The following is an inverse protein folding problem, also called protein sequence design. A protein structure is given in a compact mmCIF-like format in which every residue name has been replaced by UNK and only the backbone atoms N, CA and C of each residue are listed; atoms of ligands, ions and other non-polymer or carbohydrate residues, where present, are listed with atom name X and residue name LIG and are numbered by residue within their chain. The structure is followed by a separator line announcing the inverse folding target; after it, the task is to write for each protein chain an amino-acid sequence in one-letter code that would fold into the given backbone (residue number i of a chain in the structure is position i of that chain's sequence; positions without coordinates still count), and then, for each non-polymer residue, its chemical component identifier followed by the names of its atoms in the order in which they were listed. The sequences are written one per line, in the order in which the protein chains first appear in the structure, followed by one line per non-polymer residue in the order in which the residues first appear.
data_IF_167541950839
#
_entry.id   IF_167541950839
#
_cell.length_a   1.000
_cell.length_b   1.000
_cell.length_c   1.000
_cell.angle_alpha   90.00
_cell.angle_beta   90.00
_cell.angle_gamma   90.00
#
_symmetry.space_group_name_H-M   'P 1'
#
loop_
_entity.id
_entity.type
_entity.pdbx_description
1 polymer ?
#
# COMPACT_ATOMS: atom_id res chain seq x y z
N UNK A 1 18.57 -25.89 8.82
CA UNK A 1 18.06 -25.12 7.67
C UNK A 1 19.04 -24.28 7.01
N UNK A 2 18.69 -23.97 5.52
CA UNK A 2 19.65 -23.12 5.05
C UNK A 2 19.09 -21.59 5.32
N UNK A 3 19.86 -20.60 5.64
CA UNK A 3 19.35 -19.36 6.48
C UNK A 3 18.31 -18.72 5.85
N UNK A 4 17.93 -18.75 4.27
CA UNK A 4 17.23 -18.36 3.95
C UNK A 4 16.00 -18.81 3.90
N UNK A 5 15.61 -20.08 4.40
CA UNK A 5 14.14 -20.65 4.65
C UNK A 5 13.89 -20.20 6.14
N UNK A 6 14.79 -19.52 7.36
CA UNK A 6 14.74 -19.53 8.04
C UNK A 6 13.80 -18.21 8.00
N UNK A 7 14.50 -17.05 7.28
CA UNK A 7 13.87 -16.04 7.34
C UNK A 7 12.71 -16.06 6.71
N UNK A 8 12.41 -17.06 5.61
CA UNK A 8 11.31 -17.27 5.10
C UNK A 8 10.02 -17.47 6.10
N UNK A 9 10.65 -18.44 7.42
CA UNK A 9 9.44 -19.10 8.17
C UNK A 9 9.34 -18.09 9.25
N UNK A 10 10.13 -16.98 9.51
CA UNK A 10 10.44 -15.69 10.66
C UNK A 10 9.18 -14.84 9.45
N UNK A 11 9.12 -14.99 8.53
CA UNK A 11 8.19 -13.84 7.67
C UNK A 11 6.57 -14.39 7.92
N UNK A 12 6.26 -16.16 7.61
CA UNK A 12 5.43 -16.83 7.53
C UNK A 12 4.73 -16.43 9.09
N UNK A 13 5.47 -16.91 10.17
CA UNK A 13 5.20 -16.43 11.30
C UNK A 13 4.26 -15.18 11.32
N UNK A 14 5.31 -14.32 11.35
CA UNK A 14 4.81 -13.07 11.24
C UNK A 14 3.51 -12.33 10.31
N UNK A 15 3.23 -12.86 9.74
CA UNK A 15 1.85 -13.07 8.26
C UNK A 15 1.24 -13.42 8.84
N UNK A 16 1.31 -14.98 9.99
CA UNK A 16 -0.12 -15.34 10.51
C UNK A 16 -0.37 -14.66 11.77
N UNK A 17 0.54 -13.67 12.42
CA UNK A 17 0.09 -12.91 13.49
C UNK A 17 -0.63 -11.94 13.08
N UNK A 18 -0.12 -11.02 12.15
CA UNK A 18 -0.86 -10.24 11.27
C UNK A 18 -2.09 -10.99 10.90
N UNK A 19 -2.30 -11.57 9.88
CA UNK A 19 -3.81 -11.95 9.65
C UNK A 19 -4.59 -12.39 10.86
N UNK A 20 -4.01 -13.05 11.81
CA UNK A 20 -5.05 -13.44 13.10
C UNK A 20 -5.56 -12.12 13.57
N UNK A 21 -4.54 -11.16 14.04
CA UNK A 21 -5.28 -9.71 14.05
C UNK A 21 -6.01 -9.06 13.06
N UNK A 22 -5.82 -9.35 12.30
CA UNK A 22 -6.62 -8.37 11.32
C UNK A 22 -8.10 -9.18 10.85
N UNK A 23 -8.01 -10.17 10.81
CA UNK A 23 -9.81 -11.34 11.53
C UNK A 23 -10.13 -10.73 12.56
N UNK A 24 -9.51 -10.69 13.19
CA UNK A 24 -10.48 -10.04 14.97
C UNK A 24 -11.16 -9.38 14.44
N UNK A 25 -12.97 -9.22 14.56
CA UNK A 25 -14.04 -8.64 14.47
C UNK A 25 -13.60 -7.35 15.65
N UNK A 26 -12.90 -6.35 15.36
CA UNK A 26 -12.94 -5.54 16.12
C UNK A 26 -13.56 -4.10 16.15
N UNK A 27 -14.49 -3.67 16.94
CA UNK A 27 -15.78 -2.39 17.02
C UNK A 27 -15.20 -1.39 16.03
N UNK A 28 -16.06 -0.83 14.78
CA UNK A 28 -15.76 0.30 14.07
C UNK A 28 -15.10 1.46 14.77
N UNK A 29 -15.04 2.00 15.76
CA UNK A 29 -14.59 3.05 16.09
C UNK A 29 -12.61 2.45 16.56
N UNK A 30 -12.90 1.29 17.08
CA UNK A 30 -11.41 0.82 17.11
C UNK A 30 -10.71 0.50 15.88
N UNK A 31 -11.24 -0.07 15.08
CA UNK A 31 -10.75 0.02 13.82
C UNK A 31 -10.56 1.00 12.84
N UNK A 32 -10.95 2.35 12.95
CA UNK A 32 -11.28 3.31 12.17
C UNK A 32 -9.40 3.80 13.35
N UNK A 33 -9.49 3.77 14.08
CA UNK A 33 -7.98 4.30 14.99
C UNK A 33 -7.21 4.02 14.55
N UNK A 34 -7.02 2.34 14.49
CA UNK A 34 -6.14 1.89 14.08
C UNK A 34 -5.66 1.98 12.80
N UNK A 35 -6.81 1.26 11.89
CA UNK A 35 -6.44 2.15 10.22
C UNK A 35 -5.99 3.32 10.04
N UNK A 36 -6.66 4.26 10.70
CA UNK A 36 -6.17 5.74 10.27
C UNK A 36 -4.92 5.93 10.81
N UNK A 37 -4.54 5.48 11.87
CA UNK A 37 -3.23 5.59 12.72
C UNK A 37 -1.87 4.73 11.58
N UNK A 38 -2.28 3.81 11.16
CA UNK A 38 -1.76 2.81 10.43
C UNK A 38 -2.07 3.38 8.82
N UNK A 39 -2.37 4.03 8.20
CA UNK A 39 -2.82 5.08 7.33
C UNK A 39 -1.67 6.32 7.27
N UNK A 40 -1.99 7.12 8.39
CA UNK A 40 -1.30 8.71 8.40
C UNK A 40 0.25 8.28 8.12
N UNK A 41 0.70 7.24 9.36
CA UNK A 41 1.78 6.93 9.64
C UNK A 41 3.00 6.75 7.71
N UNK A 42 3.48 7.66 7.32
CA UNK A 42 4.51 7.63 6.37
C UNK A 42 5.26 6.13 6.42
N UNK A 43 5.77 5.71 7.36
CA UNK A 43 6.05 4.33 7.70
C UNK A 43 5.74 3.12 7.26
N UNK A 44 4.35 3.08 7.35
CA UNK A 44 3.35 2.15 7.24
C UNK A 44 3.70 1.99 5.38
N UNK A 45 3.32 2.96 4.56
CA UNK A 45 3.86 3.46 3.08
C UNK A 45 5.13 2.27 3.09
N UNK A 46 6.13 2.70 3.21
CA UNK A 46 7.38 2.81 3.18
C UNK A 46 7.39 0.77 3.43
N UNK A 47 6.70 0.05 4.45
CA UNK A 47 6.73 -0.98 4.99
C UNK A 47 5.66 -2.01 3.76
N UNK A 48 4.87 -1.32 3.44
CA UNK A 48 4.09 -1.90 1.99
C UNK A 48 4.90 -1.94 1.15
N UNK A 49 5.58 -1.43 0.48
CA UNK A 49 6.81 -1.15 -0.53
C UNK A 49 7.86 -2.56 -0.43
N UNK A 50 8.35 -2.33 0.92
CA UNK A 50 9.37 -3.78 1.41
C UNK A 50 8.17 -5.02 1.23
N UNK A 51 7.01 -5.05 1.45
CA UNK A 51 6.03 -6.23 1.42
C UNK A 51 6.23 -6.92 -0.04
N UNK A 52 5.78 -6.09 -0.94
CA UNK A 52 6.08 -5.98 -2.10
C UNK A 52 7.22 -6.84 -3.16
N UNK A 53 8.60 -5.80 -1.88
CA UNK A 53 9.50 -6.85 -3.06
C UNK A 53 10.00 -7.95 -1.94
N UNK A 54 9.83 -8.31 -0.64
CA UNK A 54 9.77 -9.37 -0.02
C UNK A 54 8.79 -10.82 -0.76
N UNK A 55 7.76 -9.79 -1.21
CA UNK A 55 7.04 -11.04 -2.17
C UNK A 55 7.32 -12.17 -3.32
N UNK A 56 8.02 -10.72 -4.44
CA UNK A 56 8.66 -11.33 -5.45
C UNK A 56 9.71 -11.76 -4.95
N UNK A 57 10.34 -11.45 -4.06
CA UNK A 57 11.56 -12.32 -3.68
C UNK A 57 11.49 -13.94 -3.21
N UNK A 58 10.26 -13.99 -2.36
CA UNK A 58 9.76 -15.38 -1.82
C UNK A 58 9.21 -16.24 -3.80
N UNK A 59 8.82 -14.91 -4.33
CA UNK A 59 8.00 -15.61 -5.56
C UNK A 59 9.25 -16.31 -6.16
N UNK A 60 10.39 -15.84 -6.02
CA UNK A 60 11.63 -16.12 -7.11
C UNK A 60 12.47 -17.56 -6.56
N UNK A 61 12.13 -17.35 -4.77
CA UNK A 61 12.55 -18.77 -3.93
C UNK A 61 11.54 -19.76 -3.86
N UNK A 62 10.06 -19.62 -4.26
CA UNK A 62 9.24 -20.87 -4.38
C UNK A 62 9.58 -21.31 -5.92
N UNK A 63 9.90 -20.77 -6.87
CA UNK A 63 10.14 -21.18 -7.86
C UNK A 63 11.25 -21.79 -8.00
N UNK A 64 12.69 -21.80 -7.74
CA UNK A 64 13.73 -22.28 -7.24
C UNK A 64 13.49 -23.72 -6.29
N UNK A 65 12.67 -23.55 -5.50
CA UNK A 65 12.21 -24.70 -4.70
C UNK A 65 11.05 -25.82 -5.17
N UNK A 66 10.74 -25.32 -6.36
CA UNK A 66 10.04 -26.54 -7.11
C UNK A 66 10.54 -26.78 -7.50
N UNK A 67 12.08 -26.27 -8.55
CA UNK A 67 12.92 -26.53 -9.59
C UNK A 67 13.81 -27.96 -9.05
N UNK A 68 13.99 -27.35 -7.60
CA UNK A 68 14.83 -28.38 -7.13
C UNK A 68 13.81 -29.59 -6.26
N UNK A 69 12.78 -29.28 -5.86
CA UNK A 69 12.02 -30.50 -5.94
C UNK A 69 12.12 -31.93 -6.91
N UNK A 70 11.40 -31.12 -7.84
CA UNK A 70 11.68 -31.50 -9.20
C UNK A 70 12.88 -32.67 -9.63
N UNK A 71 13.95 -31.82 -9.27
CA UNK A 71 15.48 -32.44 -9.32
C UNK A 71 15.42 -33.55 -9.03
N UNK A 72 15.11 -33.15 -7.63
CA UNK A 72 15.37 -34.24 -6.35
C UNK A 72 14.27 -35.50 -6.64
N UNK A 73 13.54 -35.37 -7.06
CA UNK A 73 12.57 -36.68 -7.72
C UNK A 73 12.89 -37.52 -8.46
N UNK A 74 13.25 -36.36 -9.49
CA UNK A 74 14.03 -37.37 -10.74
C UNK A 74 15.45 -38.11 -10.46
N UNK A 75 15.94 -37.65 -9.51
CA UNK A 75 17.36 -38.17 -8.96
C UNK A 75 17.15 -39.46 -8.18
N UNK A 76 15.89 -39.53 -7.58
CA UNK A 76 15.39 -40.73 -6.97
C UNK A 76 15.07 -41.59 -7.80
N UNK A 77 14.22 -41.52 -8.85
CA UNK A 77 13.34 -42.40 -9.68
C UNK A 77 14.53 -43.02 -10.48
N UNK A 78 16.24 -42.37 -10.92
CA UNK A 78 16.86 -42.63 -11.15
C UNK A 78 17.76 -43.92 -10.46
N UNK A 79 17.68 -43.21 -9.53
CA UNK A 79 18.65 -44.13 -8.62
C UNK A 79 17.71 -45.14 -7.98
N UNK A 80 16.34 -45.14 -7.98
CA UNK A 80 15.70 -46.68 -7.76
C UNK A 80 15.55 -47.41 -8.84
N UNK A 81 15.32 -47.12 -10.11
CA UNK A 81 15.95 -47.93 -11.35
C UNK A 81 16.73 -48.80 -11.66
N UNK A 82 17.99 -47.82 -11.48
CA UNK A 82 19.28 -48.24 -11.51
C UNK A 82 19.56 -49.66 -10.02
N UNK A 83 19.12 -49.46 -9.34
CA UNK A 83 19.38 -50.07 -7.80
C UNK A 83 18.61 -50.98 -8.78
N UNK A 84 17.17 -51.72 -9.20
CA UNK A 84 15.98 -52.59 -9.13
C UNK A 84 17.27 -53.51 -11.02
N UNK A 85 18.05 -52.88 -11.27
CA UNK A 85 19.01 -53.51 -12.14
C UNK A 85 20.19 -54.07 -11.60
N UNK A 86 20.52 -53.93 -10.44
CA UNK A 86 22.09 -54.25 -9.91
C UNK A 86 21.68 -54.50 -8.36
N UNK A 87 22.29 -55.70 -7.72
CA UNK A 87 22.36 -55.98 -6.56
C UNK A 87 22.01 -54.98 -5.31
N UNK A 88 20.47 -55.68 -4.64
CA UNK A 88 19.85 -54.68 -3.33
C UNK A 88 21.08 -55.06 -1.84
N UNK A 89 22.35 -55.24 -1.82
CA UNK A 89 23.07 -55.44 -0.94
C UNK A 89 24.13 -54.19 -0.31
N UNK A 90 24.07 -53.10 -1.20
CA UNK A 90 25.01 -52.24 -0.64
C UNK A 90 24.22 -51.06 -0.80
N UNK A 91 22.64 -50.30 -0.92
CA UNK A 91 22.44 -49.58 -1.00
C UNK A 91 21.05 -48.93 -0.26
N UNK A 92 21.31 -49.70 1.19
CA UNK A 92 20.29 -49.23 2.01
C UNK A 92 20.60 -47.32 2.70
N UNK A 93 21.99 -47.53 2.47
CA UNK A 93 22.44 -45.76 2.91
C UNK A 93 21.77 -45.13 2.04
N UNK A 94 22.35 -45.01 0.42
CA UNK A 94 21.91 -44.11 -0.51
C UNK A 94 20.58 -43.64 -0.88
N UNK A 95 19.29 -45.08 -0.26
CA UNK A 95 18.24 -44.23 -0.50
C UNK A 95 17.79 -43.81 0.29
N UNK A 96 18.21 -43.89 1.88
CA UNK A 96 18.01 -43.27 2.65
C UNK A 96 18.17 -41.63 2.83
N UNK A 97 19.20 -41.52 2.03
CA UNK A 97 20.06 -40.40 1.97
C UNK A 97 19.48 -39.55 1.12
N UNK A 98 18.66 -39.98 0.02
CA UNK A 98 18.19 -39.41 -1.23
C UNK A 98 16.27 -38.92 -0.44
N UNK A 99 16.48 -40.21 0.27
CA UNK A 99 14.60 -39.83 0.50
C UNK A 99 14.50 -38.93 1.77
N UNK A 100 15.82 -38.60 2.60
CA UNK A 100 15.97 -37.61 3.15
C UNK A 100 16.36 -36.06 2.14
N UNK A 101 16.71 -36.05 1.53
CA UNK A 101 16.91 -34.77 0.66
C UNK A 101 15.25 -34.27 -0.15
N UNK A 102 14.52 -35.69 -0.10
CA UNK A 102 13.37 -35.36 -0.96
C UNK A 102 12.31 -34.45 0.04
N UNK A 103 12.09 -35.41 1.45
CA UNK A 103 11.35 -34.66 2.37
C UNK A 103 11.84 -33.06 2.87
N UNK A 104 13.26 -32.75 2.16
CA UNK A 104 13.81 -31.49 2.96
C UNK A 104 13.56 -30.38 1.48
N UNK A 105 13.33 -30.92 0.61
CA UNK A 105 12.99 -29.88 -0.16
C UNK A 105 11.81 -29.83 -0.47
N UNK A 106 10.71 -30.98 0.00
CA UNK A 106 9.38 -30.75 -0.50
C UNK A 106 8.80 -29.58 0.88
N UNK A 107 9.05 -29.96 2.20
CA UNK A 107 9.13 -28.89 3.36
C UNK A 107 9.47 -27.78 3.10
N UNK A 108 10.76 -27.39 2.35
CA UNK A 108 10.69 -26.05 1.80
C UNK A 108 9.92 -25.13 0.86
N UNK A 109 9.22 -26.15 0.26
CA UNK A 109 8.76 -25.89 -1.44
C UNK A 109 7.42 -25.50 -1.03
N UNK A 110 7.00 -25.95 0.21
CA UNK A 110 5.65 -25.91 0.98
C UNK A 110 5.94 -24.60 1.96
N UNK A 111 7.07 -24.46 2.71
CA UNK A 111 7.29 -23.27 3.48
C UNK A 111 7.05 -21.97 2.79
N UNK A 112 7.64 -21.55 1.31
CA UNK A 112 8.06 -20.66 0.30
C UNK A 112 6.19 -20.62 -0.17
N UNK A 113 5.96 -21.75 -0.37
CA UNK A 113 4.30 -21.83 -1.11
C UNK A 113 3.39 -20.99 -0.47
N UNK A 114 3.35 -21.39 1.26
CA UNK A 114 2.54 -21.02 2.04
C UNK A 114 2.53 -19.26 2.28
N UNK A 115 3.88 -19.36 2.24
CA UNK A 115 4.11 -17.72 2.78
C UNK A 115 3.63 -16.60 1.82
N UNK A 116 3.58 -16.75 0.38
CA UNK A 116 2.76 -16.48 -0.77
C UNK A 116 1.69 -16.18 -0.95
N UNK A 117 1.39 -17.61 -0.32
CA UNK A 117 -0.16 -17.77 -0.33
C UNK A 117 -1.03 -16.65 0.41
N UNK A 118 -0.42 -17.17 2.05
CA UNK A 118 -0.81 -15.76 2.99
C UNK A 118 -0.50 -14.70 2.75
N UNK A 119 0.42 -14.06 2.01
CA UNK A 119 0.85 -12.71 1.72
C UNK A 119 -0.16 -12.62 0.51
N UNK A 120 -0.84 -13.05 -0.23
CA UNK A 120 -1.84 -12.72 -1.14
C UNK A 120 -3.19 -12.50 -0.54
N UNK A 121 -3.47 -13.20 0.44
CA UNK A 121 -4.63 -13.21 1.46
C UNK A 121 -4.69 -11.98 1.96
N UNK A 122 -3.71 -11.69 2.85
CA UNK A 122 -3.12 -10.55 3.71
C UNK A 122 -3.74 -9.28 3.19
N UNK A 123 -2.88 -9.00 1.72
CA UNK A 123 -3.56 -8.21 0.75
C UNK A 123 -4.41 -7.82 0.12
N UNK A 124 -4.97 -8.77 -0.02
CA UNK A 124 -6.52 -8.96 -0.17
C UNK A 124 -7.26 -8.63 0.43
N UNK A 125 -7.53 -9.37 1.87
CA UNK A 125 -8.06 -8.68 3.55
C UNK A 125 -7.87 -7.27 3.32
N UNK A 126 -6.57 -6.76 3.57
CA UNK A 126 -6.50 -5.70 3.86
C UNK A 126 -7.05 -4.46 3.26
N UNK A 127 -7.38 -4.73 1.83
CA UNK A 127 -7.93 -3.77 0.83
C UNK A 127 -9.06 -4.08 0.92
N UNK A 128 -9.93 -5.02 1.56
CA UNK A 128 -11.46 -5.70 1.90
C UNK A 128 -11.74 -4.63 2.69
N UNK A 129 -11.03 -5.06 3.85
CA UNK A 129 -11.28 -4.07 4.91
C UNK A 129 -11.14 -2.63 4.70
N UNK A 130 -10.12 -1.59 4.19
CA UNK A 130 -10.61 -0.58 3.59
C UNK A 130 -11.42 -0.39 3.00
N UNK A 131 -12.21 -0.68 1.97
CA UNK A 131 -13.29 -0.87 1.21
C UNK A 131 -14.23 -0.87 2.24
N UNK A 132 -14.24 -1.93 3.15
CA UNK A 132 -15.83 -2.07 3.82
C UNK A 132 -15.80 -0.82 4.67
N UNK A 133 -15.04 -0.23 5.41
CA UNK A 133 -14.84 1.02 6.30
C UNK A 133 -15.25 2.25 5.07
N UNK A 134 -14.70 2.68 4.21
CA UNK A 134 -15.15 3.65 3.06
C UNK A 134 -16.34 3.62 2.32
N UNK A 135 -17.12 2.12 2.20
CA UNK A 135 -18.50 2.48 1.95
C UNK A 135 -19.53 2.48 3.44
N UNK A 136 -18.48 2.50 4.56
CA UNK A 136 -19.64 2.32 5.60
C UNK A 136 -19.60 3.75 6.06
N UNK A 137 -18.32 5.01 5.71
CA UNK A 137 -18.23 6.41 6.05
C UNK A 137 -19.14 7.03 4.84
N UNK A 138 -19.52 6.08 3.57
CA UNK A 138 -20.24 6.54 2.52
C UNK A 138 -21.54 6.68 3.22
N UNK A 139 -21.99 5.34 3.85
CA UNK A 139 -23.50 5.28 4.13
C UNK A 139 -23.96 6.69 5.27
N UNK A 140 -23.17 6.85 6.65
CA UNK A 140 -22.89 7.71 7.46
C UNK A 140 -23.38 8.91 6.78
N UNK A 141 -22.90 8.90 5.70
CA UNK A 141 -22.95 10.77 4.99
C UNK A 141 -23.91 10.64 4.46
N UNK A 142 -24.72 9.50 3.70
CA UNK A 142 -25.92 9.88 3.26
C UNK A 142 -27.36 9.82 4.58
N UNK A 143 -27.08 9.29 5.26
CA UNK A 143 -27.67 9.08 6.61
C UNK A 143 -27.71 10.35 7.44
N UNK A 144 -27.01 11.16 7.23
CA UNK A 144 -27.21 12.82 7.74
C UNK A 144 -26.45 12.56 9.09
N UNK A 145 -25.83 11.77 9.54
CA UNK A 145 -25.23 11.72 11.16
C UNK A 145 -23.86 12.36 11.33
N UNK A 146 -23.82 13.18 10.77
CA UNK A 146 -21.91 13.98 10.36
C UNK A 146 -22.39 15.00 11.52
N UNK A 147 -21.16 14.37 12.51
CA UNK A 147 -20.73 15.47 12.99
C UNK A 147 -18.95 15.39 13.09
N UNK A 148 -18.02 14.81 12.29
CA UNK A 148 -17.28 14.86 11.83
C UNK A 148 -16.62 14.62 10.63
N UNK A 149 -16.56 16.04 9.89
CA UNK A 149 -16.36 15.68 8.35
C UNK A 149 -15.24 15.28 7.82
N UNK A 150 -13.63 16.17 8.79
CA UNK A 150 -12.38 16.04 8.73
C UNK A 150 -12.18 14.38 8.61
N UNK A 151 -12.42 13.45 9.35
CA UNK A 151 -11.91 11.88 9.18
C UNK A 151 -12.39 11.33 8.15
N UNK A 152 -13.78 11.31 7.67
CA UNK A 152 -14.00 10.62 6.31
C UNK A 152 -13.62 10.94 4.90
N UNK A 153 -12.96 12.27 5.16
CA UNK A 153 -11.83 13.04 3.99
C UNK A 153 -10.78 11.92 4.03
N UNK A 154 -9.77 11.66 4.99
CA UNK A 154 -8.54 10.89 5.63
C UNK A 154 -8.64 9.55 4.91
N UNK A 155 -9.57 9.04 5.25
CA UNK A 155 -10.10 7.71 4.83
C UNK A 155 -9.92 7.31 2.82
N UNK A 156 -10.22 8.35 2.85
CA UNK A 156 -10.43 8.34 1.22
C UNK A 156 -9.39 8.26 0.07
N UNK A 157 -8.30 9.25 1.33
CA UNK A 157 -6.92 9.24 0.59
C UNK A 157 -6.01 8.09 0.55
N UNK A 158 -5.81 6.62 1.77
CA UNK A 158 -5.58 5.71 2.01
C UNK A 158 -5.39 5.18 0.75
N UNK A 159 -6.58 4.75 -0.18
CA UNK A 159 -6.40 3.63 -1.00
C UNK A 159 -6.25 3.86 -2.39
N UNK A 160 -6.07 5.23 -2.84
CA UNK A 160 -5.18 5.69 -4.03
C UNK A 160 -4.30 6.49 -4.16
N UNK A 161 -3.37 6.35 -3.61
CA UNK A 161 -1.86 7.13 -3.65
C UNK A 161 -1.37 7.84 -4.31
N UNK A 162 -1.51 7.23 -6.12
CA UNK A 162 -1.35 8.40 -7.31
C UNK A 162 -2.46 8.61 -7.10
N UNK A 163 -3.80 9.38 -7.02
CA UNK A 163 -4.81 10.74 -7.19
C UNK A 163 -4.58 11.83 -6.28
N UNK A 164 -3.81 11.35 -5.19
CA UNK A 164 -3.32 12.07 -4.07
C UNK A 164 -2.76 13.13 -4.72
N UNK A 165 -1.24 12.44 -5.13
CA UNK A 165 -0.26 13.36 -5.69
C UNK A 165 -0.85 14.93 -6.55
N UNK A 166 -1.97 14.37 -8.05
CA UNK A 166 -2.42 14.78 -8.34
C UNK A 166 -3.49 15.90 -8.06
N UNK A 167 -4.25 15.78 -7.44
CA UNK A 167 -5.36 16.26 -6.28
C UNK A 167 -4.15 17.39 -5.86
N UNK A 168 -3.04 16.80 -4.39
CA UNK A 168 -2.30 18.16 -3.88
C UNK A 168 -1.81 18.85 -4.93
N UNK A 169 -0.96 18.57 -5.97
CA UNK A 169 -0.87 19.38 -7.57
C UNK A 169 -1.52 20.87 -7.81
N UNK A 170 -2.85 19.86 -7.78
CA UNK A 170 -4.47 21.20 -8.62
C UNK A 170 -4.57 21.89 -7.61
N UNK A 171 -4.68 20.91 -6.07
CA UNK A 171 -4.93 22.33 -4.76
C UNK A 171 -4.04 23.74 -4.77
N UNK A 172 -2.75 23.13 -4.86
CA UNK A 172 -1.65 23.88 -4.70
C UNK A 172 -1.35 25.01 -5.70
N UNK A 173 -1.94 24.88 -7.51
CA UNK A 173 -1.76 25.23 -8.24
C UNK A 173 -3.09 26.27 -8.23
N UNK A 174 -4.32 25.65 -7.31
CA UNK A 174 -5.19 26.68 -6.97
C UNK A 174 -5.55 27.73 -6.18
N UNK A 175 -4.76 27.82 -4.83
CA UNK A 175 -4.14 28.53 -4.38
C UNK A 175 -3.45 29.38 -4.62
N UNK A 176 -2.97 29.03 -5.27
CA UNK A 176 -1.61 29.79 -6.41
C UNK A 176 -2.19 31.23 -7.23
N UNK A 177 -3.03 30.58 -7.92
CA UNK A 177 -4.34 31.11 -8.28
C UNK A 177 -5.39 32.23 -7.61
N UNK A 178 -5.83 31.46 -6.80
CA UNK A 178 -6.25 32.44 -5.77
C UNK A 178 -5.25 33.78 -5.18
N UNK A 179 -4.03 33.85 -4.75
CA UNK A 179 -3.47 34.82 -4.69
C UNK A 179 -3.13 35.27 -5.45
N UNK A 180 -2.90 35.16 -6.71
CA UNK A 180 -3.08 36.24 -7.64
C UNK A 180 -4.30 36.68 -8.12
N UNK A 181 -5.22 36.54 -8.11
CA UNK A 181 -6.28 36.97 -8.11
C UNK A 181 -6.81 38.27 -7.10
N UNK A 182 -6.32 37.78 -6.03
CA UNK A 182 -6.55 38.43 -4.92
C UNK A 182 -4.95 39.73 -4.79
N UNK A 183 -4.39 39.66 -5.35
CA UNK A 183 -3.11 40.58 -5.72
C UNK A 183 -3.86 41.33 -6.80
N UNK A 184 -4.29 40.87 -7.53
CA UNK A 184 -5.44 41.52 -8.64
C UNK A 184 -6.15 42.39 -8.69
N UNK A 185 -7.24 41.80 -8.27
CA UNK A 185 -8.20 42.89 -7.65
C UNK A 185 -8.13 44.05 -6.36
N UNK A 186 -6.78 43.58 -5.72
CA UNK A 186 -6.40 44.97 -4.64
C UNK A 186 -5.30 45.67 -5.52
N UNK A 187 -4.67 45.16 -6.76
CA UNK A 187 -4.26 46.19 -7.59
C UNK A 187 -5.20 47.52 -8.26
N UNK A 188 -6.26 46.46 -9.26
CA UNK A 188 -7.30 47.12 -9.65
C UNK A 188 -8.20 47.89 -9.00
N UNK A 189 -8.53 47.34 -7.78
CA UNK A 189 -9.40 48.85 -6.63
C UNK A 189 -8.19 49.76 -6.59
N UNK A 190 -7.00 49.74 -6.03
CA UNK A 190 -5.94 50.81 -6.07
C UNK A 190 -5.83 52.06 -7.18
N UNK A 191 -6.16 51.36 -8.30
CA UNK A 191 -5.99 52.12 -9.87
C UNK A 191 -7.36 52.55 -9.93
N UNK A 192 -8.45 52.26 -9.50
CA UNK A 192 -9.76 52.66 -9.60
C UNK A 192 -9.78 54.28 -8.62
N UNK A 193 -9.69 53.73 -7.20
CA UNK A 193 -9.39 54.95 -6.34
C UNK A 193 -8.84 56.10 -6.85
N UNK A 194 -7.31 55.72 -7.63
CA UNK A 194 -6.80 56.68 -8.08
C UNK A 194 -7.22 57.64 -9.19
N UNK A 195 -8.08 56.71 -10.06
CA UNK A 195 -8.48 57.38 -11.12
C UNK A 195 -9.64 58.04 -10.95
N UNK A 196 -10.36 57.85 -9.95
CA UNK A 196 -11.60 58.65 -9.51
C UNK A 196 -11.15 59.83 -8.24
N UNK A 197 -10.12 59.93 -7.84
CA UNK A 197 -9.36 61.16 -7.27
C UNK A 197 -9.01 61.90 -8.29
N UNK A 198 -8.31 61.31 -9.47
CA UNK A 198 -7.88 62.16 -10.34
C UNK A 198 -9.42 62.71 -11.13
N UNK A 199 -10.90 62.13 -11.53
CA UNK A 199 -11.57 62.41 -11.78
C UNK A 199 -12.09 63.64 -10.97
N UNK A 200 -12.33 63.52 -9.43
CA UNK A 200 -12.57 64.63 -8.20
C UNK A 200 -11.87 65.71 -8.80
N UNK A 201 -10.83 65.70 -8.92
CA UNK A 201 -9.78 67.06 -8.97
C UNK A 201 -9.60 67.52 -9.92
N UNK A 202 -10.24 67.00 -11.03
CA UNK A 202 -10.30 67.54 -12.55
C UNK A 202 -11.86 68.61 -12.81
N UNK A 203 -12.72 67.99 -11.62
CA UNK A 203 -13.76 68.36 -11.76
C UNK A 203 -13.51 70.06 -10.96
N UNK A 204 -13.34 69.61 -9.85
CA UNK A 204 -12.94 70.80 -9.15
C UNK A 204 -12.27 72.00 -9.62
N UNK A 205 -10.81 71.62 -10.22
CA UNK A 205 -10.70 72.55 -11.08
C UNK A 205 -11.42 73.45 -12.28
N UNK A 206 -12.35 72.42 -13.01
CA UNK A 206 -13.34 73.24 -13.92
C UNK A 206 -14.58 73.96 -13.38
N UNK A 207 -14.63 73.38 -11.97
CA UNK A 207 -15.49 74.99 -11.16
C UNK A 207 -15.01 75.46 -10.47
N UNK A 208 -13.14 75.90 -10.08
CA UNK A 208 -12.62 77.41 -9.71
C UNK A 208 -12.68 77.80 -11.27
N UNK A 209 -12.41 77.31 -12.76
CA UNK A 209 -12.06 77.89 -13.49
C UNK A 209 -13.47 78.62 -14.54
N UNK A 210 -14.89 78.05 -14.25
CA UNK A 210 -16.00 78.50 -13.84
C UNK A 210 -16.53 79.87 -13.49
N UNK A 211 -15.97 79.79 -12.29
CA UNK A 211 -16.34 80.91 -11.31
C UNK A 211 -15.60 82.18 -11.14
N UNK A 212 -14.25 82.36 -12.05
CA UNK A 212 -13.65 83.27 -12.78
C UNK A 212 -14.15 84.30 -13.30
#
# INVERSE_FOLDING_TARGET
MTLYYTLVFMLLMFEMALFMLLIIPLPFTLKRKIFTFISENPIVAKIQYWMKITFVFILILFIDSVNRVYRVQLELIAATDQATKGGAAVMGHERLEVQARKFYSQRNMYLCGFTLFLSLILNRTYVMILEVMRLEDRVRSYEGTKKDTKESEKLAVAGKPGELASLRKELEKKEQDLQTLRKQSEGLHKSYDELSDKYASLLKDNETKKAK
#
